data_IF_524462595320
#
_entry.id   IF_524462595320
#
_cell.length_a   1.000
_cell.length_b   1.000
_cell.length_c   1.000
_cell.angle_alpha   90.00
_cell.angle_beta   90.00
_cell.angle_gamma   90.00
#
_symmetry.space_group_name_H-M   'P 1'
#
loop_
_entity.id
_entity.type
_entity.pdbx_description
1 polymer ?
#
# COMPACT_ATOMS: atom_id res chain seq x y z
N UNK A 1 -6.44 1.49 9.19
CA UNK A 1 -6.98 1.01 10.25
C UNK A 1 -8.01 0.37 10.09
N UNK A 2 -8.51 -1.32 10.82
CA UNK A 2 -9.74 -1.69 10.43
C UNK A 2 -10.70 -1.94 11.43
N UNK A 3 -11.87 -1.03 11.73
CA UNK A 3 -12.71 -1.53 12.43
C UNK A 3 -13.55 -2.59 12.45
N UNK A 4 -13.47 -3.49 13.30
CA UNK A 4 -14.29 -4.56 13.54
C UNK A 4 -15.98 -4.48 13.31
N UNK A 5 -16.74 -3.63 12.49
CA UNK A 5 -18.06 -4.09 12.39
C UNK A 5 -18.45 -4.35 11.11
N UNK A 6 -19.93 -4.87 11.45
CA UNK A 6 -20.59 -5.35 9.70
C UNK A 6 -21.08 -4.50 8.95
N UNK A 7 -20.58 -3.18 9.48
CA UNK A 7 -20.37 -2.57 8.08
C UNK A 7 -18.66 -2.02 7.71
N UNK A 8 -18.22 -2.92 7.75
CA UNK A 8 -16.72 -2.54 7.21
C UNK A 8 -16.48 -2.40 5.66
N UNK A 9 -17.09 -3.11 4.92
CA UNK A 9 -17.27 -2.38 3.43
C UNK A 9 -17.40 -1.03 3.49
N UNK A 10 -18.57 0.27 4.06
CA UNK A 10 -18.35 1.06 3.58
C UNK A 10 -17.41 1.88 3.92
N UNK A 11 -17.17 1.49 5.24
CA UNK A 11 -15.87 2.27 5.90
C UNK A 11 -14.57 1.95 5.37
N UNK A 12 -14.71 1.17 4.34
CA UNK A 12 -13.23 0.83 3.70
C UNK A 12 -12.98 1.73 2.56
N UNK A 13 -14.23 2.42 1.90
CA UNK A 13 -13.71 3.73 1.05
C UNK A 13 -13.24 4.84 1.29
N UNK A 14 -13.82 5.33 2.72
CA UNK A 14 -13.47 6.36 3.51
C UNK A 14 -12.15 5.69 4.08
N UNK A 15 -11.47 4.86 4.78
CA UNK A 15 -10.24 4.69 4.87
C UNK A 15 -9.48 4.60 3.87
N UNK A 16 -9.48 3.93 2.56
CA UNK A 16 -8.88 4.26 1.57
C UNK A 16 -8.47 6.06 0.82
N UNK A 17 -9.80 6.87 1.05
CA UNK A 17 -9.45 8.26 1.06
C UNK A 17 -8.74 8.94 1.54
N UNK A 18 -8.66 8.66 3.08
CA UNK A 18 -8.27 9.65 4.08
C UNK A 18 -6.87 9.22 3.99
N UNK A 19 -6.21 7.49 4.17
CA UNK A 19 -4.80 7.75 4.16
C UNK A 19 -4.02 7.84 2.95
N UNK A 20 -4.24 7.94 1.76
CA UNK A 20 -3.74 8.22 0.74
C UNK A 20 -2.56 9.17 0.72
N UNK A 21 -2.90 10.57 1.18
CA UNK A 21 -1.88 11.22 1.62
C UNK A 21 -0.91 10.78 2.43
N UNK A 22 -0.85 10.38 3.17
CA UNK A 22 0.04 9.76 4.58
C UNK A 22 1.01 8.88 3.66
N UNK A 23 1.31 8.48 2.79
CA UNK A 23 2.02 7.26 2.49
C UNK A 23 2.64 7.60 0.97
N UNK A 24 2.28 8.05 0.17
CA UNK A 24 3.10 8.57 -0.74
C UNK A 24 4.68 8.59 -0.41
N UNK A 25 5.28 8.01 -0.95
CA UNK A 25 7.00 8.35 -1.10
C UNK A 25 7.17 9.45 -1.88
N UNK A 26 7.24 10.80 -1.57
CA UNK A 26 7.92 12.16 -2.23
C UNK A 26 8.88 12.12 -3.06
N UNK A 27 9.82 11.09 -2.66
CA UNK A 27 11.29 11.01 -3.09
C UNK A 27 10.94 10.41 -5.02
N UNK A 28 9.69 9.68 -4.56
CA UNK A 28 9.19 9.52 -6.15
C UNK A 28 9.39 10.28 -7.11
N UNK A 29 9.14 11.77 -6.74
CA UNK A 29 8.93 13.08 -7.79
C UNK A 29 9.89 13.03 -8.23
N UNK A 30 11.46 13.07 -7.52
CA UNK A 30 12.48 13.38 -8.05
C UNK A 30 13.24 12.09 -8.59
N UNK A 31 12.59 10.97 -8.99
CA UNK A 31 12.92 9.99 -9.93
C UNK A 31 12.24 10.26 -11.70
N UNK A 32 11.22 11.34 -11.83
CA UNK A 32 10.79 11.47 -12.86
C UNK A 32 11.83 12.52 -13.70
N UNK A 33 12.38 11.69 -14.56
CA UNK A 33 13.93 12.53 -15.12
C UNK A 33 12.84 13.22 -16.40
N UNK A 34 11.77 12.76 -17.27
CA UNK A 34 11.20 13.45 -18.47
C UNK A 34 9.95 13.77 -17.57
N UNK A 35 10.23 15.06 -17.08
CA UNK A 35 8.82 15.36 -16.37
C UNK A 35 8.10 16.33 -17.43
N UNK A 36 6.66 16.28 -17.57
CA UNK A 36 5.79 16.95 -17.93
C UNK A 36 5.39 18.56 -17.27
N UNK A 37 5.49 19.32 -18.17
CA UNK A 37 5.08 21.13 -17.34
C UNK A 37 4.09 21.10 -16.42
N UNK A 38 3.04 20.41 -16.16
CA UNK A 38 2.10 20.00 -15.15
C UNK A 38 3.01 19.98 -13.91
N UNK A 39 3.62 18.93 -14.43
CA UNK A 39 3.73 18.15 -13.12
C UNK A 39 5.33 18.88 -12.27
N UNK A 40 6.06 19.38 -13.01
CA UNK A 40 6.82 20.59 -12.44
C UNK A 40 6.53 21.59 -12.17
N UNK A 41 5.41 22.31 -12.19
CA UNK A 41 4.53 23.20 -11.97
C UNK A 41 4.43 22.68 -10.50
N UNK A 42 3.55 21.59 -10.65
CA UNK A 42 2.95 21.27 -9.16
C UNK A 42 3.54 20.65 -7.78
N UNK A 43 5.02 20.10 -8.49
CA UNK A 43 6.46 19.83 -7.37
C UNK A 43 6.63 21.13 -7.14
N UNK A 44 6.99 22.22 -8.09
CA UNK A 44 7.96 23.48 -7.26
C UNK A 44 6.38 24.05 -6.20
N UNK A 45 5.26 24.30 -6.28
CA UNK A 45 3.88 24.86 -5.81
C UNK A 45 3.82 23.95 -4.37
N UNK A 46 4.17 22.22 -4.37
CA UNK A 46 3.37 21.59 -3.25
C UNK A 46 4.45 21.14 -2.52
N UNK A 47 5.80 21.08 -3.02
CA UNK A 47 6.87 20.23 -2.32
C UNK A 47 8.12 21.05 -2.49
N UNK A 48 8.05 22.46 -2.53
CA UNK A 48 9.04 23.15 -2.54
C UNK A 48 10.38 23.25 -1.55
N UNK A 49 10.46 21.92 -0.67
CA UNK A 49 11.69 21.55 -0.28
C UNK A 49 12.57 20.54 -0.65
N UNK A 50 11.56 20.14 -2.00
CA UNK A 50 12.47 19.59 -2.73
C UNK A 50 12.56 19.93 -4.16
N UNK A 51 12.01 20.97 -4.64
CA UNK A 51 12.15 21.36 -5.53
C UNK A 51 12.34 23.47 -6.12
N UNK A 52 12.37 23.53 -5.25
CA UNK A 52 12.44 25.01 -5.23
C UNK A 52 13.82 25.54 -4.20
N UNK A 53 14.78 25.87 -5.19
CA UNK A 53 16.11 26.38 -5.06
C UNK A 53 16.17 27.68 -3.66
N UNK A 54 14.39 28.58 -3.42
CA UNK A 54 14.61 29.64 -2.38
C UNK A 54 14.68 29.26 -1.46
N UNK A 55 14.59 28.03 -1.01
CA UNK A 55 14.07 27.57 0.59
C UNK A 55 15.65 27.00 0.83
N UNK A 56 16.28 27.35 1.66
CA UNK A 56 18.08 27.27 1.59
C UNK A 56 18.50 26.16 2.58
N UNK A 57 18.21 25.10 2.53
CA UNK A 57 18.46 23.67 2.62
C UNK A 57 17.03 22.91 1.55
N UNK A 58 17.32 22.82 0.19
CA UNK A 58 16.70 22.04 -0.41
C UNK A 58 16.70 20.61 -0.44
N UNK A 59 15.87 19.78 0.35
CA UNK A 59 16.04 18.54 1.04
C UNK A 59 16.71 17.53 -0.42
N UNK A 60 18.13 16.47 -0.07
CA UNK A 60 18.37 15.71 -1.09
C UNK A 60 17.40 14.67 -1.11
N UNK A 61 17.33 13.93 -1.64
CA UNK A 61 16.61 12.63 -1.92
C UNK A 61 16.54 11.48 -1.19
N UNK A 62 17.90 11.38 -0.11
CA UNK A 62 18.25 10.96 0.38
C UNK A 62 17.95 11.05 2.16
N UNK A 63 17.87 12.90 2.61
CA UNK A 63 17.45 12.99 3.65
C UNK A 63 15.94 12.69 3.62
N UNK A 64 15.05 12.78 2.33
CA UNK A 64 13.70 12.45 2.43
C UNK A 64 13.59 11.33 2.57
N UNK A 65 14.24 10.46 2.05
CA UNK A 65 14.12 9.15 2.12
C UNK A 65 14.17 8.45 3.56
N UNK A 66 15.49 9.28 4.45
CA UNK A 66 15.94 9.07 5.69
C UNK A 66 14.63 9.25 6.40
N UNK A 67 13.83 10.51 6.43
CA UNK A 67 12.98 10.98 7.35
C UNK A 67 11.37 10.05 7.18
N UNK A 68 11.39 9.63 5.93
CA UNK A 68 9.83 8.78 5.44
C UNK A 68 10.25 7.45 6.07
N UNK A 69 11.77 7.33 6.08
CA UNK A 69 11.84 5.86 6.69
C UNK A 69 11.53 5.52 7.81
N UNK A 70 12.51 6.57 9.10
CA UNK A 70 12.30 6.89 10.02
C UNK A 70 10.30 7.29 10.83
N UNK A 71 10.05 7.71 10.14
CA UNK A 71 8.60 7.82 10.09
C UNK A 71 7.77 6.53 10.10
N UNK A 72 7.58 5.86 9.04
CA UNK A 72 7.16 4.39 8.91
C UNK A 72 7.77 3.31 9.95
N UNK A 73 9.10 3.42 10.46
CA UNK A 73 9.40 3.01 11.81
C UNK A 73 8.68 3.54 13.07
N UNK A 74 8.68 4.59 13.10
CA UNK A 74 8.07 4.78 14.64
C UNK A 74 6.55 4.40 14.28
N UNK A 75 5.65 4.06 13.20
CA UNK A 75 4.13 4.34 13.20
C UNK A 75 4.41 2.79 13.51
N UNK A 76 5.17 1.55 12.57
CA UNK A 76 5.40 0.23 13.20
C UNK A 76 5.38 0.03 14.45
N UNK A 77 6.08 0.54 14.84
CA UNK A 77 6.64 0.18 16.41
C UNK A 77 5.35 0.72 17.47
N UNK A 78 4.84 2.05 17.09
CA UNK A 78 3.18 2.41 17.32
C UNK A 78 2.56 0.89 17.15
N UNK A 79 2.33 0.66 16.28
CA UNK A 79 1.18 -0.15 15.80
C UNK A 79 1.77 -1.86 16.43
N UNK A 80 2.80 -2.09 16.67
CA UNK A 80 3.31 -3.43 16.80
C UNK A 80 3.49 -3.20 18.38
N UNK A 81 3.46 -2.13 19.09
CA UNK A 81 3.36 -1.91 20.85
C UNK A 81 2.09 -2.78 21.73
N UNK A 82 1.02 -3.00 20.70
CA UNK A 82 -0.14 -3.66 21.71
C UNK A 82 -1.03 -2.75 21.91
N UNK A 83 -0.82 -1.63 21.94
CA UNK A 83 -2.24 -0.54 22.80
C UNK A 83 -3.16 -0.38 21.89
N UNK A 84 -3.28 -0.88 20.83
CA UNK A 84 -4.79 -0.97 19.95
C UNK A 84 -5.45 -2.69 20.11
N UNK A 85 -4.56 -3.48 20.17
CA UNK A 85 -5.19 -5.06 20.71
C UNK A 85 -5.82 -5.61 22.12
N UNK A 86 -6.36 -4.24 22.80
CA UNK A 86 -6.19 -4.48 24.07
C UNK A 86 -8.66 -4.19 24.10
N UNK A 87 -8.71 -3.95 22.71
CA UNK A 87 -10.28 -3.95 22.89
C UNK A 87 -10.73 -5.01 22.26
N UNK A 88 -11.85 -6.19 22.51
CA UNK A 88 -12.45 -7.17 21.10
C UNK A 88 -12.71 -6.16 20.07
N UNK A 89 -12.99 -5.14 19.85
CA UNK A 89 -13.95 -4.72 18.69
C UNK A 89 -12.83 -3.54 17.81
N UNK A 90 -11.44 -3.77 18.67
CA UNK A 90 -10.92 -2.42 17.80
C UNK A 90 -9.81 -2.78 17.79
N UNK A 91 -8.90 -2.70 16.43
CA UNK A 91 -7.06 -2.97 16.66
C UNK A 91 -6.52 -2.03 15.25
N UNK A 92 -5.44 -1.97 15.19
CA UNK A 92 -4.81 -1.54 13.77
C UNK A 92 -3.89 -2.44 12.89
N UNK A 93 -3.40 -2.58 12.19
CA UNK A 93 -2.86 -3.03 11.37
C UNK A 93 -2.38 -2.83 10.35
N UNK A 94 -1.03 -2.91 10.24
CA UNK A 94 -0.33 -1.72 8.87
C UNK A 94 -0.76 -2.99 7.76
N UNK A 95 -0.81 -2.94 6.71
CA UNK A 95 -0.86 -3.23 4.91
C UNK A 95 0.46 -2.88 4.50
N UNK A 96 1.60 -3.72 4.38
CA UNK A 96 2.42 -3.67 3.93
C UNK A 96 2.97 -3.20 2.21
N UNK A 97 1.69 -4.04 1.85
CA UNK A 97 1.72 -3.62 0.16
C UNK A 97 1.52 -2.32 -0.34
N UNK A 98 0.75 -1.42 0.91
CA UNK A 98 0.14 -0.20 0.56
C UNK A 98 1.57 1.00 0.94
N UNK A 99 2.29 0.71 1.95
CA UNK A 99 3.52 1.37 2.31
C UNK A 99 4.61 0.67 1.70
N UNK A 100 5.24 -0.33 1.00
CA UNK A 100 6.18 -0.81 0.67
C UNK A 100 6.22 -0.94 -0.92
N UNK A 101 4.91 -0.83 -1.17
CA UNK A 101 4.72 -1.44 -2.72
C UNK A 101 5.32 0.11 -4.43
N UNK A 102 5.62 -0.17 -4.70
CA UNK A 102 6.25 0.91 -6.44
C UNK A 102 5.58 1.01 -7.27
N UNK A 103 5.69 2.17 -7.69
CA UNK A 103 5.10 2.31 -8.86
C UNK A 103 5.60 1.49 -9.96
N UNK A 104 5.07 1.15 -10.88
CA UNK A 104 5.40 0.37 -12.21
C UNK A 104 6.51 1.46 -13.04
N UNK A 105 7.74 0.63 -12.76
CA UNK A 105 8.62 1.88 -13.81
C UNK A 105 9.22 1.14 -15.12
N UNK A 106 9.31 2.42 -15.72
CA UNK A 106 10.12 1.99 -17.74
C UNK A 106 11.25 2.68 -17.81
N UNK A 107 11.54 2.13 -18.72
CA UNK A 107 12.93 2.24 -19.66
C UNK A 107 12.37 3.33 -20.71
N UNK A 108 12.89 4.75 -20.82
CA UNK A 108 12.66 5.54 -21.40
C UNK A 108 13.33 5.61 -22.39
N UNK A 109 12.68 6.11 -23.67
CA UNK A 109 13.43 5.94 -25.12
C UNK A 109 15.18 6.16 -25.14
N UNK A 110 15.51 7.06 -24.42
CA UNK A 110 16.55 7.85 -24.20
C UNK A 110 18.08 6.82 -22.65
N UNK A 111 16.73 5.58 -22.56
CA UNK A 111 17.09 3.98 -21.74
C UNK A 111 17.38 4.33 -20.02
N UNK A 112 16.69 5.45 -19.77
CA UNK A 112 16.41 6.23 -18.31
C UNK A 112 15.59 5.38 -17.88
N UNK A 113 15.38 4.80 -16.52
CA UNK A 113 14.45 4.01 -15.59
C UNK A 113 13.84 5.09 -14.96
N UNK A 114 13.00 5.22 -15.46
CA UNK A 114 12.17 6.22 -14.25
C UNK A 114 10.30 5.65 -14.38
N UNK A 115 9.52 6.35 -13.47
CA UNK A 115 8.10 5.86 -13.06
C UNK A 115 7.42 6.44 -14.36
N UNK A 116 6.56 5.20 -14.28
CA UNK A 116 5.60 4.84 -15.34
C UNK A 116 4.62 5.57 -15.11
N UNK A 117 4.33 6.86 -15.67
CA UNK A 117 2.99 8.49 -15.51
C UNK A 117 2.06 8.01 -15.88
N UNK A 118 1.94 6.40 -16.67
CA UNK A 118 0.73 6.05 -16.60
C UNK A 118 -0.63 5.87 -15.50
N UNK A 119 0.18 5.54 -14.51
CA UNK A 119 0.22 4.78 -12.84
C UNK A 119 0.09 5.98 -12.42
N UNK A 120 0.13 7.26 -12.55
CA UNK A 120 0.02 8.45 -11.89
C UNK A 120 -1.30 9.31 -12.53
N UNK A 121 -1.48 10.00 -11.59
CA UNK A 121 -3.07 11.42 -11.87
C UNK A 121 -1.55 12.17 -12.40
N UNK A 122 -2.35 13.55 -13.23
CA UNK A 122 -1.54 14.29 -13.84
C UNK A 122 -0.78 14.75 -13.38
N UNK A 123 -0.50 15.25 -12.11
CA UNK A 123 0.05 16.03 -11.30
C UNK A 123 1.28 14.93 -10.81
N UNK A 124 1.33 13.97 -11.55
CA UNK A 124 2.58 12.81 -11.03
C UNK A 124 3.19 12.52 -9.68
N UNK A 125 1.89 12.35 -9.17
CA UNK A 125 2.11 12.44 -7.54
C UNK A 125 0.70 11.18 -7.05
N UNK A 126 -0.40 11.89 -7.66
CA UNK A 126 -1.76 10.85 -6.82
C UNK A 126 -1.53 9.64 -7.58
N UNK A 127 -1.96 8.47 -7.66
CA UNK A 127 -2.59 7.17 -8.63
C UNK A 127 -3.13 8.07 -8.81
N UNK A 128 -2.93 7.39 -10.53
CA UNK A 128 -4.31 7.03 -11.66
C UNK A 128 -5.25 5.68 -10.89
N UNK A 129 -6.39 6.14 -11.84
CA UNK A 129 -7.28 4.83 -11.44
C UNK A 129 -6.64 3.36 -11.73
N UNK A 130 -5.61 3.22 -12.89
CA UNK A 130 -4.89 2.17 -13.21
C UNK A 130 -3.82 1.69 -11.84
N UNK A 131 -3.04 2.52 -11.05
CA UNK A 131 -2.59 2.18 -10.33
C UNK A 131 -3.55 1.93 -8.43
N UNK A 132 -4.45 3.15 -8.50
CA UNK A 132 -5.75 2.78 -7.57
C UNK A 132 -6.06 1.12 -7.97
N UNK A 133 -6.62 0.34 -8.79
CA UNK A 133 -7.04 -0.62 -9.44
C UNK A 133 -5.79 -1.41 -8.74
N UNK A 134 -4.54 -1.69 -8.91
CA UNK A 134 -3.64 -2.80 -8.41
C UNK A 134 -3.42 -2.32 -7.17
N UNK A 135 -3.48 -1.36 -6.58
CA UNK A 135 -3.06 -1.18 -4.71
C UNK A 135 -4.58 -1.54 -4.21
N UNK A 136 -5.70 -1.55 -4.51
CA UNK A 136 -7.12 -1.73 -3.92
C UNK A 136 -7.00 -3.34 -3.95
N UNK A 137 -6.83 -3.96 -5.13
CA UNK A 137 -6.59 -5.28 -5.04
C UNK A 137 -5.87 -6.29 -4.06
N UNK A 138 -4.16 -5.25 -4.27
CA UNK A 138 -3.37 -5.67 -2.91
C UNK A 138 -3.85 -5.36 -1.63
N UNK A 139 -4.50 -3.87 -1.31
CA UNK A 139 -5.13 -4.04 -0.12
C UNK A 139 -6.24 -4.94 0.36
N UNK A 140 -7.08 -5.51 -0.39
CA UNK A 140 -8.09 -6.56 0.09
C UNK A 140 -7.09 -7.54 0.12
N UNK A 141 -6.50 -8.16 -0.38
CA UNK A 141 -5.37 -9.25 -0.40
C UNK A 141 -4.62 -9.34 0.87
N UNK A 142 -3.91 -8.01 1.38
CA UNK A 142 -3.76 -8.18 2.48
C UNK A 142 -4.70 -7.94 3.75
N UNK A 143 -5.77 -7.32 3.66
CA UNK A 143 -6.79 -7.88 4.85
C UNK A 143 -6.84 -9.13 5.05
N UNK A 144 -7.19 -10.10 4.25
CA UNK A 144 -6.73 -11.54 4.11
C UNK A 144 -6.01 -12.31 5.02
N UNK A 145 -4.47 -12.16 4.40
CA UNK A 145 -3.77 -12.47 4.68
C UNK A 145 -2.83 -12.53 5.93
N UNK A 146 -3.08 -13.28 6.90
CA UNK A 146 -2.25 -13.19 8.85
C UNK A 146 -1.29 -12.69 8.50
N UNK A 147 -1.47 -11.90 9.78
CA UNK A 147 -0.46 -10.21 10.43
C UNK A 147 1.19 -11.62 10.16
N UNK A 148 2.46 -10.91 9.74
CA UNK A 148 3.03 -11.64 9.47
C UNK A 148 3.34 -12.04 8.55
N UNK A 149 2.54 -12.71 7.75
CA UNK A 149 2.55 -13.47 6.29
C UNK A 149 1.99 -12.45 5.12
N UNK A 150 1.73 -10.91 5.36
CA UNK A 150 1.07 -10.32 4.29
C UNK A 150 2.15 -9.90 3.11
N UNK A 151 1.34 -9.82 2.01
CA UNK A 151 2.79 -9.35 0.96
C UNK A 151 2.72 -7.96 0.97
N UNK A 152 4.25 -7.51 0.74
CA UNK A 152 4.82 -6.32 1.03
C UNK A 152 4.41 -5.33 -0.56
N UNK A 153 3.81 -6.13 -1.71
CA UNK A 153 4.07 -5.15 -2.60
C UNK A 153 3.13 -5.69 -3.73
N UNK A 154 2.02 -4.67 -4.81
CA UNK A 154 0.83 -4.88 -5.28
C UNK A 154 1.58 -5.54 -6.68
N UNK A 155 0.86 -6.32 -7.74
CA UNK A 155 1.45 -6.56 -9.37
C UNK A 155 0.29 -6.64 -9.71
N UNK A 156 0.45 -6.20 -11.27
CA UNK A 156 -0.62 -5.69 -12.09
C UNK A 156 -1.84 -7.19 -12.03
N UNK A 157 -1.41 -8.16 -11.84
CA UNK A 157 -1.84 -9.60 -12.37
C UNK A 157 -2.04 -10.44 -10.73
N UNK A 158 -2.04 -9.54 -9.95
CA UNK A 158 -2.49 -10.37 -8.99
C UNK A 158 -3.69 -10.88 -8.96
N UNK A 159 -4.28 -12.18 -8.50
CA UNK A 159 -5.18 -12.81 -8.17
C UNK A 159 -6.31 -11.97 -7.30
N UNK A 160 -7.74 -12.01 -6.85
CA UNK A 160 -8.68 -11.84 -5.29
C UNK A 160 -8.58 -12.90 -4.65
N UNK A 161 -8.22 -12.84 -3.31
CA UNK A 161 -8.05 -13.47 -2.42
C UNK A 161 -9.84 -13.81 -2.13
N UNK A 162 -10.39 -14.75 -1.56
CA UNK A 162 -11.45 -15.16 -0.95
C UNK A 162 -11.30 -15.79 0.55
N UNK A 163 -12.50 -15.09 1.78
CA UNK A 163 -12.52 -15.52 2.53
C UNK A 163 -12.91 -17.07 2.58
N UNK A 164 -12.36 -17.99 3.48
CA UNK A 164 -12.70 -19.42 3.41
C UNK A 164 -13.34 -19.56 4.69
N UNK A 165 -13.82 -20.81 4.85
CA UNK A 165 -14.75 -21.19 6.11
C UNK A 165 -14.05 -21.22 7.22
N UNK A 166 -12.32 -21.04 7.35
CA UNK A 166 -11.90 -21.63 8.06
C UNK A 166 -11.06 -20.15 8.87
N UNK A 167 -10.61 -19.33 7.71
CA UNK A 167 -10.81 -17.74 7.79
C UNK A 167 -11.46 -16.49 7.25
N UNK A 168 -13.31 -16.52 7.88
CA UNK A 168 -14.04 -16.13 7.28
C UNK A 168 -14.07 -14.48 7.94
N UNK A 169 -12.91 -14.02 8.35
CA UNK A 169 -12.49 -13.08 9.10
C UNK A 169 -11.26 -11.93 8.42
N UNK A 170 -11.41 -11.18 8.25
CA UNK A 170 -9.85 -10.43 8.10
C UNK A 170 -8.88 -10.19 9.08
N UNK A 171 -8.25 -10.43 8.91
CA UNK A 171 -6.87 -10.89 9.20
C UNK A 171 -6.10 -9.33 10.33
N UNK A 172 -6.11 -9.89 12.03
CA UNK A 172 -5.86 -9.10 12.64
C UNK A 172 -4.54 -9.53 13.46
N UNK A 173 -3.85 -8.56 14.55
CA UNK A 173 -2.83 -9.22 15.61
C UNK A 173 -3.44 -10.34 16.19
N UNK A 174 -4.61 -10.09 16.64
CA UNK A 174 -5.65 -11.14 17.58
C UNK A 174 -5.54 -12.67 17.15
N UNK A 175 -6.64 -12.01 15.83
CA UNK A 175 -6.95 -13.86 15.05
C UNK A 175 -5.96 -14.16 14.17
N UNK A 176 -5.16 -13.91 14.06
CA UNK A 176 -3.75 -14.36 13.02
C UNK A 176 -2.48 -14.57 14.19
N UNK A 177 -2.37 -14.86 15.56
CA UNK A 177 -1.61 -15.54 16.36
C UNK A 177 -2.39 -17.24 17.02
N UNK A 178 -3.72 -17.12 16.67
CA UNK A 178 -4.61 -18.05 17.23
C UNK A 178 -4.91 -18.82 16.33
N UNK A 179 -4.63 -19.21 14.87
CA UNK A 179 -5.01 -19.57 13.49
C UNK A 179 -4.04 -21.13 14.33
N UNK A 180 -5.00 -22.42 14.58
CA UNK A 180 -4.43 -23.46 15.06
C UNK A 180 -3.67 -24.25 13.93
N UNK A 181 -3.98 -23.91 12.70
CA UNK A 181 -3.44 -24.37 11.02
C UNK A 181 -1.49 -23.92 11.68
N UNK A 182 -0.99 -24.92 11.16
CA UNK A 182 0.55 -24.53 10.61
C UNK A 182 0.26 -23.43 9.57
N UNK A 183 1.43 -22.45 10.11
CA UNK A 183 1.66 -21.32 8.40
C UNK A 183 1.94 -22.38 7.00
N UNK A 184 2.02 -23.95 7.46
CA UNK A 184 1.78 -24.53 6.31
C UNK A 184 0.51 -24.75 5.21
N UNK A 185 -0.37 -24.61 6.86
CA UNK A 185 -1.78 -24.83 6.13
C UNK A 185 -2.57 -23.89 5.16
N UNK A 186 -2.41 -22.89 6.12
CA UNK A 186 -2.72 -21.42 5.86
C UNK A 186 -1.91 -21.07 4.27
N UNK A 187 -0.45 -21.23 4.20
CA UNK A 187 -0.12 -20.94 3.15
C UNK A 187 -0.32 -21.73 1.93
N UNK A 188 -1.11 -23.05 2.11
CA UNK A 188 -1.36 -23.61 1.07
C UNK A 188 -2.78 -23.62 0.65
N UNK A 189 -3.61 -23.28 1.39
CA UNK A 189 -4.61 -22.86 1.03
C UNK A 189 -4.29 -21.73 0.13
N UNK A 190 -3.82 -20.22 0.50
CA UNK A 190 -3.78 -19.09 -0.30
C UNK A 190 -2.85 -19.49 -1.36
N UNK A 191 -1.61 -20.54 -1.59
CA UNK A 191 -1.59 -20.55 -2.85
C UNK A 191 -2.45 -21.99 -3.94
N UNK A 192 -3.22 -22.23 -3.29
CA UNK A 192 -4.49 -22.88 -3.99
C UNK A 192 -5.19 -21.74 -4.81
N UNK A 193 -5.95 -20.73 -3.81
CA UNK A 193 -6.53 -19.39 -4.61
C UNK A 193 -5.45 -18.54 -5.61
N UNK A 194 -4.10 -18.49 -5.33
CA UNK A 194 -2.94 -17.88 -6.50
C UNK A 194 -3.13 -18.21 -7.80
N UNK A 195 -3.53 -20.19 -8.04
CA UNK A 195 -3.76 -20.74 -9.23
C UNK A 195 -4.53 -19.94 -9.77
N UNK A 196 -5.94 -19.59 -9.50
CA UNK A 196 -7.35 -18.79 -10.04
C UNK A 196 -6.78 -17.75 -11.25
N UNK A 197 -7.34 -17.39 -12.17
CA UNK A 197 -7.30 -16.52 -12.98
C UNK A 197 -7.22 -15.24 -12.47
N UNK A 198 -6.32 -14.26 -12.94
CA UNK A 198 -6.47 -12.77 -12.65
C UNK A 198 -7.14 -11.85 -13.60
N UNK A 199 -8.12 -11.46 -11.87
CA UNK A 199 -8.85 -10.78 -12.64
C UNK A 199 -11.04 -10.98 -12.35
N UNK A 200 -10.91 -11.94 -11.72
CA UNK A 200 -12.48 -12.22 -11.49
C UNK A 200 -12.29 -12.68 -10.14
N UNK A 201 -13.38 -11.89 -8.75
CA UNK A 201 -13.25 -12.49 -7.55
C UNK A 201 -14.41 -13.78 -7.89
N UNK A 202 -14.01 -14.48 -8.19
CA UNK A 202 -14.94 -16.10 -7.58
C UNK A 202 -15.18 -17.03 -6.18
N UNK A 203 -15.86 -16.04 -5.23
CA UNK A 203 -15.63 -16.56 -3.83
C UNK A 203 -16.63 -17.50 -4.45
N UNK A 204 -16.18 -19.15 -3.68
CA UNK A 204 -17.47 -20.36 -3.65
C UNK A 204 -18.32 -19.42 -2.83
N UNK A 205 -19.91 -19.32 -2.87
CA UNK A 205 -20.72 -18.87 -1.64
C UNK A 205 -20.89 -20.20 -0.86
#
# INVERSE_FOLDING_TARGET
IILRTPLAMEQFLLIFQLFYLFFADVSLSLDIVEKPIPCDFTFFYLCPCLFDPFFSNTFSKMEMMSLERKYLYELEKLVSSGRYDIKPDFTVVIQPSIVEGDVPRYKTRRGVIQPNLEYLAPDCFHFSQKLHAMVSRALWNNLLEPVGLKRRNYRRNTPFLCPTEIHPYLATNVNSRNSTMSTSDMMQDFMEQIGNEPGRMNCPL
#
